data_IF_908276442680
#
_entry.id   IF_908276442680
#
_cell.length_a   1.000
_cell.length_b   1.000
_cell.length_c   1.000
_cell.angle_alpha   90.00
_cell.angle_beta   90.00
_cell.angle_gamma   90.00
#
_symmetry.space_group_name_H-M   'P 1'
#
loop_
_entity.id
_entity.type
_entity.pdbx_description
1 polymer ?
#
# COMPACT_ATOMS: atom_id res chain seq x y z
N UNK A 1 22.71 -0.75 3.42
CA UNK A 1 22.81 1.15 3.47
C UNK A 1 21.37 0.96 4.43
N UNK A 2 22.00 1.37 5.88
CA UNK A 2 21.40 1.32 6.93
C UNK A 2 20.20 3.07 7.16
N UNK A 3 20.73 4.14 5.79
CA UNK A 3 20.34 5.28 6.41
C UNK A 3 18.91 5.43 6.14
N UNK A 4 18.08 4.83 5.00
CA UNK A 4 16.75 5.17 5.23
C UNK A 4 15.88 4.60 6.66
N UNK A 5 16.36 3.54 7.23
CA UNK A 5 16.19 2.62 8.55
C UNK A 5 16.08 3.58 9.34
N UNK A 6 17.70 4.46 9.77
CA UNK A 6 17.73 5.23 10.41
C UNK A 6 16.76 6.50 10.63
N UNK A 7 16.52 7.00 9.30
CA UNK A 7 15.60 8.13 9.43
C UNK A 7 14.82 7.88 9.20
N UNK A 8 13.97 6.88 9.06
CA UNK A 8 12.28 6.34 9.90
C UNK A 8 12.13 5.85 11.46
N UNK A 9 13.05 5.36 11.70
CA UNK A 9 13.28 5.39 13.22
C UNK A 9 13.16 6.53 13.91
N UNK A 10 13.97 7.70 13.74
CA UNK A 10 13.79 9.08 13.98
C UNK A 10 12.75 9.89 13.32
N UNK A 11 12.04 9.44 12.74
CA UNK A 11 10.61 9.92 12.77
C UNK A 11 9.73 9.23 13.51
N UNK A 12 9.92 7.93 13.91
CA UNK A 12 9.25 7.83 15.25
C UNK A 12 8.00 6.64 14.43
N UNK A 13 8.40 6.21 13.23
CA UNK A 13 7.52 5.37 12.09
C UNK A 13 7.65 4.27 12.33
N UNK A 14 8.94 3.42 13.05
CA UNK A 14 8.92 2.01 13.08
C UNK A 14 8.31 1.63 14.30
N UNK A 15 8.11 0.28 14.16
CA UNK A 15 7.51 -0.23 15.68
C UNK A 15 8.59 -0.66 16.57
N UNK A 16 8.68 -0.70 17.79
CA UNK A 16 9.89 -1.02 18.42
C UNK A 16 10.08 -2.74 18.61
N UNK A 17 8.99 -3.47 18.73
CA UNK A 17 8.44 -4.62 18.58
C UNK A 17 8.81 -5.28 17.75
N UNK A 18 9.41 -4.92 16.30
CA UNK A 18 9.46 -5.47 14.99
C UNK A 18 8.17 -6.12 14.63
N UNK A 19 6.84 -5.73 14.48
CA UNK A 19 5.88 -6.18 14.23
C UNK A 19 4.79 -4.95 13.86
N UNK A 20 4.11 -5.26 12.93
CA UNK A 20 2.88 -4.31 12.10
C UNK A 20 1.67 -5.09 13.35
N UNK A 21 1.22 -4.27 13.61
CA UNK A 21 -0.11 -4.55 15.04
C UNK A 21 -1.27 -4.26 13.70
N UNK A 22 -1.43 -4.52 12.89
CA UNK A 22 -2.94 -3.68 11.73
C UNK A 22 -3.84 -4.09 12.91
N UNK A 23 -4.68 -2.62 12.39
CA UNK A 23 -6.34 -2.81 13.69
C UNK A 23 -5.83 -3.08 15.08
N UNK A 24 -4.67 -3.35 15.70
CA UNK A 24 -4.95 -3.87 17.03
C UNK A 24 -4.34 -2.63 17.65
N UNK A 25 -5.11 -2.71 18.90
CA UNK A 25 -4.77 -1.03 19.90
C UNK A 25 -3.07 -0.82 20.62
N UNK A 26 -2.38 -2.03 20.06
CA UNK A 26 -0.76 -2.39 20.59
C UNK A 26 0.00 -1.22 19.34
N UNK A 27 -0.92 -1.16 17.85
CA UNK A 27 -0.14 -0.66 16.83
C UNK A 27 0.72 0.69 17.16
N UNK A 28 1.97 0.35 17.14
CA UNK A 28 3.00 1.80 17.61
C UNK A 28 3.97 1.59 16.31
N UNK A 29 3.58 1.67 15.14
CA UNK A 29 4.49 1.68 13.74
C UNK A 29 4.65 0.35 12.94
N UNK A 30 5.22 0.21 11.96
CA UNK A 30 5.66 -0.82 11.03
C UNK A 30 6.65 -1.17 11.20
N UNK A 31 6.64 -2.33 10.79
CA UNK A 31 8.36 -3.01 9.89
C UNK A 31 8.56 -3.33 8.57
N UNK A 32 9.84 -3.43 8.25
CA UNK A 32 9.98 -2.62 6.86
C UNK A 32 10.06 -4.54 6.55
N UNK A 33 9.76 -4.97 5.10
CA UNK A 33 9.77 -6.05 4.73
C UNK A 33 10.24 -5.81 3.14
N UNK A 34 10.99 -7.00 2.51
CA UNK A 34 11.31 -7.17 1.33
C UNK A 34 10.68 -7.91 0.87
N UNK A 35 10.43 -7.76 -1.02
CA UNK A 35 9.82 -8.78 -1.60
C UNK A 35 9.84 -8.30 -2.92
N UNK A 36 9.25 -8.74 -4.19
CA UNK A 36 9.50 -8.82 -5.70
C UNK A 36 7.83 -9.55 -6.17
N UNK A 37 7.29 -9.15 -6.67
CA UNK A 37 6.05 -9.50 -7.53
C UNK A 37 6.05 -8.95 -8.86
N UNK A 38 5.67 -9.81 -10.06
CA UNK A 38 4.88 -9.40 -11.20
C UNK A 38 3.63 -10.02 -11.45
N UNK A 39 2.45 -9.26 -12.70
CA UNK A 39 1.56 -9.12 -13.12
C UNK A 39 1.30 -9.51 -15.02
N UNK A 40 0.59 -10.45 -14.98
CA UNK A 40 0.43 -10.01 -16.71
C UNK A 40 -1.35 -9.73 -16.52
N UNK A 41 -1.20 -8.30 -17.54
CA UNK A 41 -2.81 -7.76 -17.95
C UNK A 41 -3.14 -8.31 -19.04
N UNK A 42 -3.92 -8.70 -19.76
CA UNK A 42 -4.53 -8.75 -20.84
C UNK A 42 -6.07 -8.41 -20.95
N UNK A 43 -7.25 -7.63 -21.80
CA UNK A 43 -8.61 -7.62 -21.61
C UNK A 43 -9.81 -8.82 -21.67
N UNK A 44 -9.82 -8.97 -20.98
CA UNK A 44 -10.91 -10.07 -20.20
C UNK A 44 -11.37 -11.36 -21.55
N UNK A 45 -12.27 -10.49 -22.63
CA UNK A 45 -12.21 -10.79 -23.76
C UNK A 45 -11.66 -11.61 -24.59
N UNK A 46 -9.74 -10.91 -24.40
CA UNK A 46 -8.89 -11.57 -25.23
C UNK A 46 -8.45 -13.22 -24.43
N UNK A 47 -8.15 -12.78 -23.00
CA UNK A 47 -7.93 -13.80 -21.99
C UNK A 47 -8.98 -14.91 -22.46
N UNK A 48 -10.60 -14.57 -22.23
CA UNK A 48 -11.40 -15.77 -22.45
C UNK A 48 -10.97 -16.57 -23.96
N UNK A 49 -10.94 -15.74 -24.98
CA UNK A 49 -11.10 -15.95 -26.67
C UNK A 49 -9.44 -16.92 -26.52
N UNK A 50 -8.86 -16.41 -25.85
CA UNK A 50 -7.51 -17.31 -26.04
C UNK A 50 -6.79 -18.49 -25.29
N UNK A 51 -8.12 -18.55 -24.13
CA UNK A 51 -8.42 -19.84 -23.45
C UNK A 51 -7.07 -19.82 -21.97
N UNK A 52 -6.93 -18.42 -21.69
CA UNK A 52 -5.86 -17.97 -20.72
C UNK A 52 -6.86 -17.88 -19.10
N UNK A 53 -5.90 -18.73 -18.85
CA UNK A 53 -6.03 -18.89 -16.73
C UNK A 53 -6.12 -17.49 -16.18
N UNK A 54 -7.79 -16.53 -16.20
CA UNK A 54 -7.67 -15.66 -15.56
C UNK A 54 -7.47 -15.98 -13.58
N UNK A 55 -6.92 -15.25 -13.31
CA UNK A 55 -6.75 -15.48 -11.87
C UNK A 55 -7.59 -14.45 -11.41
N UNK A 56 -7.80 -12.97 -11.71
CA UNK A 56 -8.66 -12.46 -11.48
C UNK A 56 -8.87 -11.19 -12.40
N UNK A 57 -10.22 -10.30 -12.19
CA UNK A 57 -10.57 -9.32 -13.05
C UNK A 57 -10.47 -8.07 -12.69
N UNK A 58 -9.49 -6.86 -12.69
CA UNK A 58 -9.21 -5.67 -12.51
C UNK A 58 -10.56 -4.63 -13.15
N UNK A 59 -11.73 -4.57 -12.31
CA UNK A 59 -12.85 -4.11 -12.61
C UNK A 59 -12.54 -2.27 -12.59
N UNK A 60 -11.85 -1.49 -11.96
CA UNK A 60 -11.17 -0.19 -12.36
C UNK A 60 -10.05 0.24 -11.24
N UNK A 61 -9.34 1.60 -11.56
CA UNK A 61 -8.45 1.73 -10.62
C UNK A 61 -8.62 3.23 -10.72
N UNK A 62 -8.16 3.63 -9.65
CA UNK A 62 -7.91 5.47 -9.67
C UNK A 62 -6.95 5.64 -8.66
N UNK A 63 -6.90 6.99 -8.61
CA UNK A 63 -5.77 7.27 -7.67
C UNK A 63 -5.77 8.88 -7.69
N UNK A 64 -5.44 9.25 -6.33
CA UNK A 64 -5.55 10.60 -5.74
C UNK A 64 -4.16 11.46 -4.70
N UNK A 65 -4.61 12.15 -4.27
CA UNK A 65 -3.25 12.61 -3.20
C UNK A 65 -4.05 13.52 -2.31
N UNK A 66 -3.69 13.48 -0.97
CA UNK A 66 -4.01 13.79 0.45
C UNK A 66 -4.38 15.33 0.23
N UNK A 67 -3.61 15.95 -0.47
CA UNK A 67 -3.46 17.51 -0.57
C UNK A 67 -2.86 17.76 0.95
N UNK A 68 -3.95 19.06 1.32
CA UNK A 68 -3.87 19.43 2.52
C UNK A 68 -4.26 19.02 3.72
N UNK A 69 -3.45 18.13 4.64
CA UNK A 69 -3.73 17.30 5.72
C UNK A 69 -3.04 18.32 7.04
N UNK A 70 -3.26 17.42 8.24
CA UNK A 70 -2.58 17.62 9.19
C UNK A 70 -0.80 17.60 9.70
N UNK A 71 -0.26 16.95 8.57
CA UNK A 71 1.20 17.42 7.84
C UNK A 71 1.74 16.44 7.12
N UNK A 72 2.66 17.15 7.10
CA UNK A 72 3.17 15.88 4.81
C UNK A 72 2.97 14.69 4.93
N UNK A 73 3.25 13.77 5.99
CA UNK A 73 3.02 12.91 6.31
C UNK A 73 1.84 11.73 6.99
N UNK A 74 0.90 13.10 7.23
CA UNK A 74 -0.63 12.65 8.09
C UNK A 74 -1.63 11.85 6.92
N UNK A 75 -2.20 10.73 6.81
CA UNK A 75 -3.03 10.26 5.86
C UNK A 75 -4.36 11.87 6.02
N UNK A 76 -5.28 11.32 4.83
CA UNK A 76 -6.18 12.05 4.73
C UNK A 76 -7.17 11.20 4.65
N UNK A 77 -8.69 10.91 5.48
CA UNK A 77 -9.73 10.03 5.58
C UNK A 77 -10.66 10.63 4.39
N UNK A 78 -11.18 11.90 4.38
CA UNK A 78 -12.01 12.67 2.94
C UNK A 78 -11.40 11.88 1.88
N UNK A 79 -10.43 11.91 1.51
CA UNK A 79 -8.80 11.86 0.22
C UNK A 79 -9.24 10.73 -0.41
N UNK A 80 -9.42 9.53 1.19
CA UNK A 80 -9.21 7.92 1.05
C UNK A 80 -10.40 7.71 0.64
N UNK A 81 -11.71 8.51 0.73
CA UNK A 81 -12.94 7.86 0.92
C UNK A 81 -13.54 8.36 -0.90
N UNK A 82 -12.86 9.35 -0.78
CA UNK A 82 -13.08 10.36 -2.68
C UNK A 82 -12.63 9.63 -3.31
N UNK A 83 -11.78 8.31 -3.14
CA UNK A 83 -10.77 7.71 -4.19
C UNK A 83 -11.26 6.02 -4.62
N UNK A 84 -11.90 6.04 -3.49
CA UNK A 84 -12.80 4.39 -3.44
C UNK A 84 -13.99 4.40 -4.05
#
# INVERSE_FOLDING_TARGET
>A
RPETQLALAKWGMLSPHGRCYSFDSRANGFVRGEGAGVVVLKRLTDAVRDGDRVLGVVRGSAVNQDGRSNGLTAPNAPSQRDVM
#
